data_IF_559488605803
#
_entry.id   IF_559488605803
#
_cell.length_a   1.000
_cell.length_b   1.000
_cell.length_c   1.000
_cell.angle_alpha   90.00
_cell.angle_beta   90.00
_cell.angle_gamma   90.00
#
_symmetry.space_group_name_H-M   'P 1'
#
loop_
_entity.id
_entity.type
_entity.pdbx_description
1 polymer ?
#
# COMPACT_ATOMS: atom_id res chain seq x y z
N UNK A 1 30.25 69.10 6.65
CA UNK A 1 31.23 69.56 6.48
C UNK A 1 32.12 68.62 5.33
N UNK A 2 31.69 68.57 4.17
CA UNK A 2 33.17 68.74 3.53
C UNK A 2 33.42 67.68 2.62
N UNK A 3 33.00 66.97 1.67
CA UNK A 3 33.09 67.24 0.51
C UNK A 3 34.70 66.90 -0.48
N UNK A 4 35.01 66.30 -1.17
CA UNK A 4 35.76 66.63 -2.38
C UNK A 4 35.59 64.92 -3.19
N UNK A 5 35.32 64.62 -4.31
CA UNK A 5 35.21 65.16 -5.69
C UNK A 5 36.65 64.52 -6.38
N UNK A 6 36.41 63.34 -7.14
CA UNK A 6 37.13 63.57 -8.25
C UNK A 6 36.37 63.14 -9.45
N UNK A 7 35.72 63.94 -10.13
CA UNK A 7 35.35 63.55 -11.30
C UNK A 7 35.74 63.78 -12.32
N UNK A 8 35.64 62.95 -13.65
CA UNK A 8 35.84 63.00 -15.12
C UNK A 8 35.10 62.02 -16.11
N UNK A 9 34.18 62.20 -16.61
CA UNK A 9 33.29 62.91 -17.28
C UNK A 9 33.61 62.29 -19.10
N UNK A 10 32.49 60.87 -19.24
CA UNK A 10 31.88 61.16 -20.33
C UNK A 10 32.69 61.47 -21.65
N UNK A 11 31.56 61.31 -23.39
CA UNK A 11 30.24 61.18 -23.35
C UNK A 11 30.11 59.70 -24.03
N UNK A 12 28.78 59.45 -24.26
CA UNK A 12 27.56 58.93 -25.32
C UNK A 12 27.95 57.88 -26.40
N UNK A 13 26.92 57.09 -26.48
CA UNK A 13 26.36 56.72 -27.49
C UNK A 13 24.88 56.18 -27.15
N UNK A 14 23.43 56.56 -27.68
CA UNK A 14 22.47 55.72 -27.65
C UNK A 14 22.15 54.33 -28.35
N UNK A 15 21.86 53.41 -27.98
CA UNK A 15 20.90 52.89 -28.73
C UNK A 15 19.49 52.41 -27.87
N UNK A 16 18.21 53.17 -28.31
CA UNK A 16 17.26 52.20 -27.79
C UNK A 16 17.14 50.20 -28.62
N UNK A 17 16.80 49.52 -28.10
CA UNK A 17 15.69 48.99 -28.43
C UNK A 17 14.47 48.33 -27.85
N UNK A 18 13.87 48.58 -27.86
CA UNK A 18 12.58 48.17 -27.15
C UNK A 18 12.02 46.39 -27.68
N UNK A 19 12.15 45.70 -26.53
CA UNK A 19 11.48 44.70 -26.84
C UNK A 19 11.07 43.98 -25.76
N UNK A 20 9.25 44.94 -25.16
CA UNK A 20 8.45 44.29 -24.65
C UNK A 20 7.81 43.05 -24.75
N UNK A 21 8.15 41.34 -24.88
CA UNK A 21 7.05 40.56 -25.17
C UNK A 21 6.59 40.01 -24.15
N UNK A 22 5.06 39.83 -24.49
CA UNK A 22 4.10 39.08 -23.48
C UNK A 22 4.52 37.85 -22.94
N UNK A 23 4.19 37.65 -22.08
CA UNK A 23 3.97 36.25 -21.32
C UNK A 23 2.47 35.73 -21.29
N UNK A 24 1.67 35.71 -22.02
CA UNK A 24 0.70 35.03 -21.46
C UNK A 24 0.31 33.46 -22.18
N UNK A 25 0.93 32.64 -21.62
CA UNK A 25 0.29 31.12 -21.69
C UNK A 25 -1.01 31.03 -21.21
N UNK A 26 -2.38 30.72 -21.89
CA UNK A 26 -3.31 30.55 -21.58
C UNK A 26 -3.53 29.32 -22.38
N UNK A 27 -4.26 28.17 -21.64
CA UNK A 27 -4.34 27.01 -22.13
C UNK A 27 -5.46 27.13 -23.12
N UNK A 28 -5.14 25.56 -24.32
CA UNK A 28 -6.43 24.85 -24.40
C UNK A 28 -5.83 23.72 -25.22
N UNK A 29 -6.58 22.28 -24.68
CA UNK A 29 -6.36 20.96 -25.24
C UNK A 29 -6.50 20.64 -26.64
N UNK A 30 -5.77 19.48 -27.24
CA UNK A 30 -6.01 18.80 -28.18
C UNK A 30 -5.19 17.37 -27.39
N UNK A 31 -6.23 16.16 -27.48
CA UNK A 31 -6.10 14.46 -27.28
C UNK A 31 -4.67 14.32 -27.83
N UNK A 32 -3.85 13.36 -27.82
CA UNK A 32 -3.32 12.43 -28.21
C UNK A 32 -3.25 11.68 -27.82
N UNK A 33 -3.99 10.25 -27.55
CA UNK A 33 -3.98 8.93 -27.19
C UNK A 33 -2.76 8.53 -28.00
N UNK A 34 -1.68 8.19 -26.58
CA UNK A 34 -0.95 7.44 -27.19
C UNK A 34 -0.31 6.35 -25.85
N UNK A 35 -0.97 5.40 -25.70
CA UNK A 35 -0.02 3.90 -24.97
C UNK A 35 -0.06 4.48 -23.35
N UNK A 36 -0.65 4.46 -22.44
CA UNK A 36 -0.43 3.64 -21.26
C UNK A 36 0.48 3.22 -21.27
N UNK A 37 2.28 2.70 -21.38
CA UNK A 37 3.16 2.19 -21.70
C UNK A 37 2.88 0.94 -19.93
N UNK A 38 2.25 -0.07 -20.38
CA UNK A 38 2.27 -0.73 -19.76
C UNK A 38 3.24 -1.99 -19.10
N UNK A 39 3.87 -1.49 -18.19
CA UNK A 39 4.90 -1.41 -17.52
C UNK A 39 4.91 -3.12 -17.29
N UNK A 40 5.90 -4.14 -17.89
CA UNK A 40 6.49 -5.23 -18.64
C UNK A 40 5.66 -6.71 -17.71
N UNK A 41 4.72 -6.70 -18.67
CA UNK A 41 4.05 -7.91 -18.26
C UNK A 41 4.97 -9.19 -18.40
N UNK A 42 5.98 -9.20 -19.01
CA UNK A 42 7.33 -9.68 -19.47
C UNK A 42 8.74 -9.75 -18.00
N UNK A 43 8.61 -9.54 -17.26
CA UNK A 43 9.29 -9.67 -15.99
C UNK A 43 8.66 -10.41 -14.83
N UNK A 44 7.67 -10.88 -15.11
CA UNK A 44 6.97 -11.70 -14.32
C UNK A 44 6.83 -12.78 -14.64
N UNK A 45 6.62 -13.21 -15.98
CA UNK A 45 6.90 -14.42 -16.31
C UNK A 45 7.68 -15.31 -16.51
N UNK A 46 9.08 -15.15 -15.96
CA UNK A 46 10.26 -16.49 -15.51
C UNK A 46 9.59 -16.91 -14.43
N UNK A 47 9.23 -16.02 -13.23
CA UNK A 47 9.06 -16.15 -11.47
C UNK A 47 7.95 -17.47 -11.50
N UNK A 48 7.13 -17.42 -12.33
CA UNK A 48 5.88 -18.07 -12.55
C UNK A 48 5.58 -18.98 -12.35
N UNK A 49 6.83 -20.23 -13.42
CA UNK A 49 6.91 -21.70 -14.07
C UNK A 49 8.06 -21.94 -12.97
N UNK A 50 8.48 -21.88 -12.22
CA UNK A 50 9.17 -22.45 -11.18
C UNK A 50 9.03 -23.07 -9.75
N UNK A 51 8.19 -24.13 -9.79
CA UNK A 51 8.00 -24.81 -8.39
C UNK A 51 8.57 -25.02 -7.35
N UNK A 52 9.88 -24.29 -7.32
CA UNK A 52 10.65 -24.19 -6.31
C UNK A 52 10.69 -22.23 -5.04
N UNK A 53 9.59 -21.66 -6.59
CA UNK A 53 9.26 -20.65 -5.62
C UNK A 53 8.30 -20.26 -4.56
N UNK A 54 8.50 -20.37 -3.24
CA UNK A 54 7.99 -20.49 -2.47
C UNK A 54 7.18 -19.04 -2.39
N UNK A 55 5.85 -19.13 -2.93
CA UNK A 55 5.42 -17.76 -3.03
C UNK A 55 5.11 -16.72 -1.67
N UNK A 56 5.11 -17.83 -0.41
CA UNK A 56 4.68 -16.84 0.76
C UNK A 56 6.04 -16.31 1.36
N UNK A 57 7.09 -16.35 0.17
CA UNK A 57 8.34 -15.76 0.43
C UNK A 57 8.37 -13.86 -0.10
N UNK A 58 7.53 -14.54 -1.38
CA UNK A 58 7.36 -13.12 -2.21
C UNK A 58 6.67 -12.42 -1.34
N UNK A 59 5.43 -12.63 -1.00
CA UNK A 59 4.51 -11.50 -0.05
C UNK A 59 5.42 -10.92 1.15
N UNK A 60 6.38 -12.02 1.73
CA UNK A 60 7.00 -12.15 2.91
C UNK A 60 8.04 -10.79 3.04
N UNK A 61 8.48 -10.74 1.68
CA UNK A 61 9.46 -10.15 1.37
C UNK A 61 9.39 -8.66 0.84
N UNK A 62 8.60 -8.54 0.79
CA UNK A 62 7.94 -6.97 0.50
C UNK A 62 8.96 -6.52 -1.13
N UNK A 63 9.41 -7.14 -2.18
CA UNK A 63 10.35 -6.56 -2.81
C UNK A 63 9.04 -6.95 -4.46
N UNK A 64 7.72 -6.86 -4.46
CA UNK A 64 6.62 -6.64 -4.87
C UNK A 64 5.55 -6.38 -4.08
N UNK A 65 4.41 -5.48 -3.86
CA UNK A 65 3.29 -4.45 -3.80
C UNK A 65 2.53 -5.24 -4.26
N UNK A 66 2.38 -6.67 -4.19
CA UNK A 66 1.09 -7.41 -4.86
C UNK A 66 0.37 -8.32 -3.95
N UNK A 67 -1.05 -8.01 -4.46
CA UNK A 67 -1.98 -9.15 -3.26
C UNK A 67 -2.10 -10.11 -4.75
N UNK A 68 -2.67 -11.26 -4.02
CA UNK A 68 -3.65 -12.52 -5.30
C UNK A 68 -4.42 -11.96 -5.05
N UNK A 69 -5.08 -12.15 -6.63
CA UNK A 69 -5.86 -12.61 -6.95
C UNK A 69 -7.26 -13.64 -6.18
N UNK A 70 -8.45 -13.22 -6.25
CA UNK A 70 -9.58 -14.37 -5.64
C UNK A 70 -9.72 -15.14 -6.85
N UNK A 71 -10.00 -16.58 -6.59
CA UNK A 71 -10.98 -17.69 -7.91
C UNK A 71 -9.81 -18.19 -8.52
N UNK A 72 -9.27 -19.06 -8.29
CA UNK A 72 -8.84 -20.38 -9.49
C UNK A 72 -7.73 -20.02 -10.22
N UNK A 73 -7.44 -18.95 -10.24
CA UNK A 73 -5.77 -18.18 -11.05
C UNK A 73 -4.70 -17.55 -10.32
N UNK A 74 -3.41 -18.54 -10.27
CA UNK A 74 -2.72 -17.98 -9.70
C UNK A 74 -2.05 -16.87 -9.58
N UNK A 75 -2.89 -15.65 -10.68
CA UNK A 75 -2.76 -14.52 -11.03
C UNK A 75 -2.70 -13.21 -9.87
N UNK A 76 -1.71 -11.96 -10.46
CA UNK A 76 -1.09 -11.22 -9.51
C UNK A 76 -1.33 -9.97 -9.50
N UNK A 77 -2.28 -9.09 -8.64
CA UNK A 77 -2.46 -7.65 -8.65
C UNK A 77 -1.42 -6.72 -7.92
N UNK A 78 -0.82 -5.78 -8.69
CA UNK A 78 -0.31 -4.47 -7.78
C UNK A 78 -1.09 -3.89 -6.50
N UNK A 79 -1.02 -3.59 -5.11
CA UNK A 79 -1.42 -2.91 -4.99
C UNK A 79 -1.77 -1.44 -4.89
N UNK A 80 -2.30 -0.79 -4.97
CA UNK A 80 -2.26 0.94 -5.46
C UNK A 80 -2.05 1.34 -4.23
N UNK A 81 -2.63 0.56 -2.60
CA UNK A 81 -2.13 1.60 -1.64
C UNK A 81 -2.89 2.81 -0.94
N UNK A 82 -4.61 2.76 -1.71
CA UNK A 82 -5.71 3.81 -1.32
C UNK A 82 -5.79 3.07 0.14
N UNK A 83 -6.94 4.13 0.62
CA UNK A 83 -7.88 3.75 1.96
C UNK A 83 -9.17 2.96 1.83
N UNK A 84 -9.57 3.61 0.81
CA UNK A 84 -10.42 2.12 -0.18
C UNK A 84 -10.14 0.73 0.13
N UNK A 85 -8.64 0.65 -0.31
CA UNK A 85 -8.21 -1.06 -0.75
C UNK A 85 -7.77 -1.34 0.55
N UNK A 86 -7.43 -0.50 2.01
CA UNK A 86 -7.08 -1.16 3.34
C UNK A 86 -8.54 -1.19 3.75
N UNK A 87 -9.57 -0.68 3.82
CA UNK A 87 -11.03 -0.83 4.03
C UNK A 87 -11.09 -2.28 3.75
N UNK A 88 -11.11 -2.45 2.37
CA UNK A 88 -11.66 -3.72 1.43
C UNK A 88 -11.11 -4.96 1.94
N UNK A 89 -9.47 -4.79 2.23
CA UNK A 89 -8.57 -5.74 3.01
C UNK A 89 -9.11 -6.04 4.37
N UNK A 90 -9.58 -5.46 5.55
CA UNK A 90 -9.92 -5.18 5.83
C UNK A 90 -10.96 -6.09 6.82
N UNK A 91 -12.12 -5.55 5.88
CA UNK A 91 -13.72 -5.96 5.93
C UNK A 91 -13.46 -7.51 5.58
N UNK A 92 -12.64 -8.00 4.92
CA UNK A 92 -12.10 -9.27 4.76
C UNK A 92 -12.17 -10.46 6.09
N UNK A 93 -10.96 -9.86 6.68
CA UNK A 93 -10.65 -10.04 7.72
C UNK A 93 -11.26 -10.29 8.99
N UNK A 94 -12.48 -8.99 9.11
CA UNK A 94 -13.92 -8.73 10.32
C UNK A 94 -14.39 -10.01 9.96
N UNK A 95 -14.96 -10.26 8.50
CA UNK A 95 -16.10 -11.21 8.45
C UNK A 95 -15.58 -12.56 8.82
N UNK A 96 -14.01 -12.93 9.18
CA UNK A 96 -13.71 -14.18 9.36
C UNK A 96 -14.15 -14.66 10.51
N UNK A 97 -14.49 -13.84 11.46
CA UNK A 97 -14.70 -14.37 12.86
C UNK A 97 -16.56 -15.27 12.53
N UNK A 98 -17.34 -14.08 11.68
CA UNK A 98 -18.67 -14.94 11.23
C UNK A 98 -19.00 -16.39 10.22
N UNK A 99 -17.88 -16.08 9.88
CA UNK A 99 -17.72 -17.20 8.65
C UNK A 99 -17.35 -18.35 9.37
N UNK A 100 -15.75 -18.08 9.90
CA UNK A 100 -15.02 -19.65 10.50
C UNK A 100 -16.24 -20.21 11.70
N UNK A 101 -16.68 -19.41 12.41
CA UNK A 101 -17.63 -20.39 13.27
C UNK A 101 -19.06 -21.14 12.54
N UNK A 102 -19.34 -20.70 11.45
CA UNK A 102 -20.33 -20.81 10.49
C UNK A 102 -20.01 -22.73 9.67
N UNK A 103 -18.55 -22.30 9.12
CA UNK A 103 -18.03 -23.17 8.29
C UNK A 103 -17.89 -24.57 9.48
N UNK A 104 -16.95 -24.18 10.81
CA UNK A 104 -16.92 -25.64 11.62
C UNK A 104 -17.34 -26.06 12.10
N UNK A 105 -19.20 -25.19 12.15
CA UNK A 105 -20.36 -25.94 12.71
C UNK A 105 -20.80 -26.96 11.59
N UNK A 106 -20.76 -26.53 10.12
CA UNK A 106 -21.83 -27.03 9.52
C UNK A 106 -21.26 -27.38 8.27
N UNK A 107 -19.52 -27.09 8.26
CA UNK A 107 -18.48 -27.45 7.08
C UNK A 107 -16.89 -27.66 7.54
N UNK A 108 -16.75 -28.37 8.89
CA UNK A 108 -15.69 -28.45 9.23
C UNK A 108 -14.35 -28.70 8.42
N UNK A 109 -14.64 -29.47 7.43
CA UNK A 109 -13.89 -29.57 6.46
C UNK A 109 -13.24 -28.42 5.40
N UNK A 110 -13.62 -27.07 5.48
CA UNK A 110 -13.52 -26.24 4.87
C UNK A 110 -13.10 -25.09 5.97
N UNK A 111 -12.82 -25.16 7.26
CA UNK A 111 -12.31 -24.50 8.35
C UNK A 111 -10.83 -23.98 7.98
N UNK A 112 -10.02 -25.20 7.69
CA UNK A 112 -8.29 -24.85 7.21
C UNK A 112 -8.19 -24.08 6.18
N UNK A 113 -8.84 -24.46 5.08
CA UNK A 113 -9.31 -22.95 3.60
C UNK A 113 -9.53 -21.96 4.06
N UNK A 114 -10.52 -21.79 4.86
CA UNK A 114 -10.87 -20.77 5.37
C UNK A 114 -9.68 -19.80 5.97
N UNK A 115 -9.30 -20.52 7.35
CA UNK A 115 -8.26 -19.66 8.11
C UNK A 115 -6.21 -19.55 6.98
N UNK A 116 -6.55 -20.38 5.97
CA UNK A 116 -5.47 -19.87 5.16
C UNK A 116 -5.55 -18.79 4.13
N UNK A 117 -7.35 -18.55 4.14
CA UNK A 117 -7.76 -17.56 3.26
C UNK A 117 -7.09 -15.95 4.17
N UNK A 118 -7.94 -16.21 5.72
CA UNK A 118 -7.25 -15.35 6.21
C UNK A 118 -6.17 -14.63 6.30
N UNK A 119 -5.18 -15.69 6.63
CA UNK A 119 -3.36 -15.69 6.69
C UNK A 119 -3.34 -14.62 5.29
N UNK A 120 -3.73 -15.33 4.32
CA UNK A 120 -3.86 -14.64 2.81
C UNK A 120 -3.56 -13.15 2.74
N UNK A 121 -4.92 -12.59 3.56
CA UNK A 121 -5.52 -11.48 3.15
C UNK A 121 -4.38 -10.83 4.49
N UNK A 122 -4.13 -11.18 5.88
CA UNK A 122 -3.26 -10.71 6.16
C UNK A 122 -1.61 -9.83 5.84
N UNK A 123 -1.25 -10.77 4.51
CA UNK A 123 -0.36 -10.33 3.49
C UNK A 123 -0.83 -9.60 3.15
N UNK A 124 -1.88 -9.84 2.19
CA UNK A 124 -2.61 -8.52 0.99
C UNK A 124 -2.05 -7.21 2.00
N UNK A 125 -3.39 -6.76 3.56
CA UNK A 125 -3.37 -6.22 3.93
C UNK A 125 -1.81 -5.06 3.91
N UNK A 126 -1.17 -5.54 4.91
CA UNK A 126 0.26 -5.74 4.88
C UNK A 126 0.93 -5.26 3.47
N UNK A 127 0.54 -5.59 2.27
CA UNK A 127 1.42 -5.20 1.22
C UNK A 127 0.42 -3.81 1.06
N UNK A 128 -0.98 -3.68 0.62
CA UNK A 128 -1.54 -2.32 0.52
C UNK A 128 -1.10 -1.19 1.70
N UNK A 129 -1.05 -1.40 3.06
CA UNK A 129 -0.21 -0.36 3.54
C UNK A 129 1.25 -0.04 3.46
N UNK A 130 1.98 -0.98 2.90
CA UNK A 130 3.25 -0.83 2.37
C UNK A 130 2.94 0.08 0.94
N UNK A 131 2.34 -0.34 0.05
CA UNK A 131 1.91 0.86 -0.56
C UNK A 131 1.96 2.00 -0.71
N UNK A 132 0.83 2.22 0.02
CA UNK A 132 0.50 3.76 1.10
C UNK A 132 1.49 4.30 1.89
N UNK A 133 2.58 3.30 2.11
CA UNK A 133 3.56 4.23 2.97
C UNK A 133 4.48 4.85 1.88
N UNK A 134 4.40 4.14 0.78
CA UNK A 134 4.95 4.66 -0.55
C UNK A 134 4.98 5.31 -1.12
N UNK A 135 3.79 5.57 -1.60
CA UNK A 135 3.08 6.97 -2.11
C UNK A 135 3.21 7.88 -1.25
N UNK A 136 3.34 7.94 0.28
CA UNK A 136 2.76 8.84 1.02
C UNK A 136 4.74 9.17 1.38
N UNK A 137 5.78 9.08 0.71
CA UNK A 137 7.03 9.14 1.00
C UNK A 137 7.31 8.36 2.81
N UNK A 138 5.92 7.62 3.45
CA UNK A 138 6.46 7.58 4.90
C UNK A 138 7.34 6.20 4.88
N UNK A 139 8.60 5.65 3.86
CA UNK A 139 9.58 4.45 3.57
C UNK A 139 8.53 3.26 3.40
N UNK A 140 9.67 2.12 3.56
CA UNK A 140 9.22 0.78 3.22
C UNK A 140 7.99 0.37 4.24
N UNK A 141 8.45 0.53 5.52
CA UNK A 141 7.46 0.33 6.62
C UNK A 141 6.60 1.40 7.70
N UNK A 142 6.75 2.55 7.12
CA UNK A 142 6.11 3.34 7.65
C UNK A 142 7.15 4.32 8.41
N UNK A 143 7.91 4.15 8.97
CA UNK A 143 9.19 4.75 9.48
C UNK A 143 9.78 6.07 9.41
N UNK A 144 9.01 7.12 8.61
CA UNK A 144 8.86 8.46 8.68
C UNK A 144 7.35 8.82 8.84
N UNK A 145 6.85 7.68 9.02
CA UNK A 145 4.85 8.22 9.17
C UNK A 145 4.53 8.57 10.80
N UNK A 146 3.50 8.50 10.96
CA UNK A 146 2.73 8.93 12.06
C UNK A 146 3.20 7.50 12.51
N UNK A 147 3.45 7.64 13.92
CA UNK A 147 3.95 6.31 14.92
C UNK A 147 2.58 5.66 15.14
N UNK A 148 1.75 6.16 15.89
CA UNK A 148 0.72 5.86 16.06
C UNK A 148 -0.57 5.31 15.23
N UNK A 149 -0.55 5.41 14.06
CA UNK A 149 -0.35 5.19 12.73
C UNK A 149 -0.37 3.42 12.11
N UNK A 150 1.20 3.52 12.54
CA UNK A 150 1.91 2.43 12.05
C UNK A 150 1.93 1.40 12.97
N UNK A 151 1.97 2.01 14.36
CA UNK A 151 1.60 0.80 15.33
C UNK A 151 0.22 0.34 15.74
N UNK A 152 -0.60 0.73 15.18
CA UNK A 152 -2.18 0.66 15.54
C UNK A 152 -2.41 -0.13 14.44
N UNK A 153 -2.13 0.58 12.84
CA UNK A 153 -2.68 -0.20 11.85
C UNK A 153 -1.74 -1.38 11.28
N UNK A 154 -0.09 -0.98 11.14
CA UNK A 154 0.61 -1.68 10.54
C UNK A 154 0.74 -2.93 11.13
N UNK A 155 1.41 -2.23 12.28
CA UNK A 155 2.08 -3.38 12.91
C UNK A 155 1.50 -4.89 13.60
N UNK A 156 -0.09 -4.64 13.85
CA UNK A 156 -0.96 -5.01 14.73
C UNK A 156 -1.23 -6.54 13.40
N UNK A 157 -1.13 -6.14 12.14
CA UNK A 157 -1.22 -7.01 11.09
C UNK A 157 -0.49 -8.34 11.44
N UNK A 158 0.70 -8.00 11.80
CA UNK A 158 1.65 -9.19 12.15
C UNK A 158 1.08 -9.98 13.38
N UNK A 159 0.58 -9.55 14.07
CA UNK A 159 0.57 -9.52 15.36
C UNK A 159 -0.95 -10.93 15.17
N UNK A 160 -2.15 -10.10 13.62
CA UNK A 160 -3.10 -10.98 13.77
C UNK A 160 -2.92 -12.56 12.80
N UNK A 161 -1.58 -12.08 12.37
CA UNK A 161 -0.69 -13.24 11.35
C UNK A 161 -0.34 -14.33 12.33
N UNK A 162 0.27 -14.01 13.11
CA UNK A 162 1.02 -15.09 14.25
C UNK A 162 -0.11 -15.66 15.09
N UNK A 163 -1.38 -15.12 15.35
CA UNK A 163 -2.54 -15.81 16.01
C UNK A 163 -3.14 -16.79 15.13
N UNK A 164 -2.93 -16.01 13.44
CA UNK A 164 -3.95 -17.14 12.58
C UNK A 164 -3.60 -18.32 12.77
N UNK A 165 -1.40 -17.96 12.20
CA UNK A 165 -0.99 -19.37 12.34
C UNK A 165 -1.27 -20.36 13.00
N UNK A 166 -1.46 -19.61 14.71
CA UNK A 166 -1.30 -20.48 15.60
C UNK A 166 -3.09 -21.52 15.65
N UNK A 167 -3.50 -20.93 15.43
CA UNK A 167 -4.94 -21.03 15.24
C UNK A 167 -5.17 -22.35 14.06
N UNK A 168 -4.48 -21.96 12.93
CA UNK A 168 -3.77 -22.96 11.66
C UNK A 168 -3.73 -24.34 12.58
N UNK A 169 -2.33 -24.04 13.00
CA UNK A 169 -1.40 -25.21 12.97
C UNK A 169 -2.02 -26.09 14.84
N UNK A 170 -2.96 -25.60 15.82
CA UNK A 170 -3.61 -26.24 16.44
C UNK A 170 -5.35 -26.69 16.02
N UNK A 171 -5.53 -26.67 15.04
CA UNK A 171 -6.74 -26.65 14.05
C UNK A 171 -8.12 -26.42 14.97
N UNK A 172 -7.68 -25.18 14.88
CA UNK A 172 -8.96 -24.36 15.58
C UNK A 172 -9.32 -24.17 17.16
N UNK A 173 -8.45 -25.25 17.71
CA UNK A 173 -8.77 -25.26 18.73
C UNK A 173 -8.22 -23.86 19.43
N UNK A 174 -9.17 -23.52 20.77
CA UNK A 174 -9.44 -21.97 21.68
C UNK A 174 -9.59 -20.96 20.58
N UNK A 175 -10.50 -21.48 19.45
CA UNK A 175 -10.72 -20.25 18.37
C UNK A 175 -11.66 -19.28 19.23
N UNK A 176 -12.53 -19.81 20.37
CA UNK A 176 -13.24 -18.74 21.17
C UNK A 176 -12.29 -17.56 21.47
N UNK A 177 -11.15 -17.88 22.09
CA UNK A 177 -10.59 -17.19 23.32
C UNK A 177 -9.39 -16.05 22.61
N UNK A 178 -9.25 -16.79 20.85
CA UNK A 178 -7.99 -15.51 20.23
C UNK A 178 -9.50 -14.88 19.40
N UNK A 179 -10.15 -15.34 19.20
CA UNK A 179 -11.41 -14.11 17.95
C UNK A 179 -11.67 -13.19 18.95
N UNK A 180 -11.37 -13.20 20.56
CA UNK A 180 -11.79 -11.81 20.87
C UNK A 180 -10.36 -10.97 20.88
N UNK A 181 -9.21 -11.32 20.93
CA UNK A 181 -8.03 -10.38 21.01
C UNK A 181 -8.18 -10.22 19.08
N UNK A 182 -8.46 -11.55 18.73
CA UNK A 182 -8.13 -10.56 16.66
C UNK A 182 -9.08 -9.67 16.62
N UNK A 183 -10.23 -9.39 16.99
CA UNK A 183 -11.27 -8.75 16.77
C UNK A 183 -10.93 -7.11 17.85
N UNK A 184 -10.57 -7.21 18.39
CA UNK A 184 -9.39 -5.89 19.31
C UNK A 184 -8.61 -5.24 18.19
N UNK A 185 -7.74 -6.19 17.69
CA UNK A 185 -6.59 -5.59 16.34
C UNK A 185 -7.50 -5.26 15.47
N UNK A 186 -8.70 -6.13 15.66
CA UNK A 186 -9.37 -5.33 13.61
C UNK A 186 -9.72 -4.09 14.05
N UNK A 187 -10.11 -3.32 15.51
CA UNK A 187 -10.99 -2.54 15.67
C UNK A 187 -9.66 -1.27 16.11
N UNK A 188 -8.61 -2.10 15.93
CA UNK A 188 -7.15 -0.76 15.92
C UNK A 188 -7.52 -0.65 14.68
N UNK A 189 -7.22 -1.27 13.92
CA UNK A 189 -6.56 -0.97 12.32
C UNK A 189 -7.37 -0.34 11.59
N UNK A 190 -8.89 -0.58 11.90
CA UNK A 190 -10.06 0.40 11.51
C UNK A 190 -9.58 1.57 11.97
N UNK A 191 -9.86 2.16 13.08
CA UNK A 191 -9.14 3.19 13.74
C UNK A 191 -8.00 3.90 13.03
N UNK A 192 -6.63 3.01 12.56
CA UNK A 192 -5.63 3.75 12.23
C UNK A 192 -6.12 3.73 10.72
N UNK A 193 -7.07 3.39 10.00
CA UNK A 193 -6.78 3.38 9.15
C UNK A 193 -8.01 4.84 8.55
N UNK A 194 -8.76 5.35 9.73
CA UNK A 194 -9.76 6.44 9.63
C UNK A 194 -9.21 7.38 10.16
N UNK A 195 -7.37 7.56 10.62
CA UNK A 195 -6.71 8.86 10.97
C UNK A 195 -6.06 9.00 9.79
N UNK A 196 -5.51 8.14 8.65
CA UNK A 196 -5.51 8.50 7.02
C UNK A 196 -5.76 9.38 6.13
#
# INVERSE_FOLDING_TARGET
MGSCFSKRDEPDDEVIDESVDEVTDEVTDEANDEEIDEAPSEAIRPILNDPLVNYVSLFISGKSLIKPLHLSSNQWIMCEGSCCELFSELQKMERFDLVILYVSQHKPSMSMPFCVDMLRSTYTLANVWRAFFQNNGWGRNGEKGDKKIVELGYRKIFLIRAEVKKLCENNLQNYNEISKVLNHWFGDIYRAILLL
#
